data_IF_508561309255
#
_entry.id   IF_508561309255
#
_cell.length_a   1.000
_cell.length_b   1.000
_cell.length_c   1.000
_cell.angle_alpha   90.00
_cell.angle_beta   90.00
_cell.angle_gamma   90.00
#
_symmetry.space_group_name_H-M   'P 1'
#
loop_
_entity.id
_entity.type
_entity.pdbx_description
1 polymer ?
#
# COMPACT_ATOMS: atom_id res chain seq x y z
N UNK A 1 -9.90 19.33 -9.71
CA UNK A 1 -10.12 18.41 -8.03
C UNK A 1 -8.67 16.79 -7.69
N UNK A 2 -7.52 17.88 -7.40
CA UNK A 2 -6.52 17.49 -7.28
C UNK A 2 -5.92 16.97 -5.88
N UNK A 3 -6.79 17.39 -5.18
CA UNK A 3 -6.79 17.09 -3.46
C UNK A 3 -6.65 16.15 -3.07
N UNK A 4 -7.38 14.70 -3.97
CA UNK A 4 -7.49 13.67 -3.28
C UNK A 4 -6.70 12.78 -2.74
N UNK A 5 -5.47 12.77 -2.63
CA UNK A 5 -4.61 11.82 -2.65
C UNK A 5 -3.64 12.08 -1.82
N UNK A 6 -2.97 13.12 -1.36
CA UNK A 6 -2.29 13.80 -0.85
C UNK A 6 -1.78 13.22 0.80
N UNK A 7 -2.89 12.49 1.35
CA UNK A 7 -2.88 11.66 2.39
C UNK A 7 -2.19 10.35 2.45
N UNK A 8 -2.69 9.65 1.20
CA UNK A 8 -2.01 8.50 0.47
C UNK A 8 -0.61 8.94 0.10
N UNK A 9 -0.11 9.87 -0.58
CA UNK A 9 1.00 10.01 -1.00
C UNK A 9 1.94 10.49 0.61
N UNK A 10 1.51 10.95 1.66
CA UNK A 10 2.19 10.78 2.61
C UNK A 10 2.36 9.78 3.17
N UNK A 11 1.47 8.87 3.45
CA UNK A 11 0.85 7.77 3.43
C UNK A 11 2.62 6.67 2.70
N UNK A 12 2.41 7.13 1.66
CA UNK A 12 4.15 6.41 1.26
C UNK A 12 5.38 6.69 1.12
N UNK A 13 5.42 8.12 1.25
CA UNK A 13 6.45 8.36 1.81
C UNK A 13 6.97 8.05 3.43
N UNK A 14 6.09 7.99 4.27
CA UNK A 14 6.45 7.40 5.73
C UNK A 14 6.67 5.81 5.82
N UNK A 15 5.85 4.74 4.90
CA UNK A 15 6.04 3.99 4.73
C UNK A 15 7.46 3.55 4.01
N UNK A 16 8.15 4.29 3.07
CA UNK A 16 9.26 3.94 2.31
C UNK A 16 10.48 4.37 3.60
N UNK A 17 10.29 5.45 4.33
CA UNK A 17 11.10 6.02 5.40
C UNK A 17 11.35 5.09 6.65
N UNK A 18 10.15 4.62 6.55
CA UNK A 18 10.42 3.26 7.62
C UNK A 18 11.05 1.77 7.13
N UNK A 19 11.00 1.33 5.90
CA UNK A 19 11.50 0.61 5.20
C UNK A 19 12.91 0.20 5.04
N UNK A 20 13.26 1.93 4.91
CA UNK A 20 14.84 2.44 4.95
C UNK A 20 15.39 2.45 5.49
N UNK A 21 14.48 2.55 7.28
CA UNK A 21 15.31 2.89 8.60
C UNK A 21 15.35 1.47 8.65
N UNK A 22 14.56 0.77 8.70
CA UNK A 22 14.78 -1.00 9.20
C UNK A 22 15.59 -1.69 8.67
N UNK A 23 15.85 -1.32 7.12
CA UNK A 23 16.79 -1.95 6.26
C UNK A 23 18.29 -1.56 6.93
N UNK A 24 18.21 -0.14 6.80
CA UNK A 24 19.92 0.37 7.41
C UNK A 24 19.92 -0.37 8.54
N UNK A 25 19.31 -0.47 9.78
CA UNK A 25 19.91 -1.00 10.99
C UNK A 25 19.70 -2.22 10.99
N UNK A 26 19.19 -3.20 9.84
CA UNK A 26 19.11 -4.67 10.19
C UNK A 26 17.97 -5.51 11.18
N UNK A 27 16.78 -4.22 11.01
CA UNK A 27 16.23 -4.90 12.06
C UNK A 27 14.93 -5.64 11.61
N UNK A 28 15.37 -6.79 11.14
CA UNK A 28 14.04 -7.89 10.54
C UNK A 28 12.65 -8.09 11.10
N UNK A 29 12.54 -7.35 12.81
CA UNK A 29 11.74 -7.20 13.52
C UNK A 29 10.51 -6.30 12.98
N UNK A 30 11.30 -5.20 12.73
CA UNK A 30 10.16 -3.83 12.80
C UNK A 30 10.01 -3.92 10.98
N UNK A 31 10.86 -5.17 10.16
CA UNK A 31 10.31 -4.92 8.88
C UNK A 31 9.14 -6.42 8.84
N UNK A 32 9.05 -6.86 9.62
CA UNK A 32 8.15 -7.76 9.55
C UNK A 32 6.57 -7.46 10.19
N UNK A 33 6.35 -6.29 11.31
CA UNK A 33 5.79 -5.32 11.71
C UNK A 33 5.15 -4.83 10.50
N UNK A 34 6.34 -4.00 9.67
CA UNK A 34 5.94 -3.59 8.40
C UNK A 34 4.79 -3.56 7.26
N UNK A 35 5.79 -5.00 7.06
CA UNK A 35 4.94 -6.11 6.39
C UNK A 35 3.22 -6.61 6.98
N UNK A 36 3.47 -6.27 8.24
CA UNK A 36 1.56 -6.95 8.54
C UNK A 36 1.16 -5.55 8.41
N UNK A 37 1.52 -4.61 8.52
CA UNK A 37 0.89 -3.19 8.86
C UNK A 37 0.70 -3.04 7.05
N UNK A 38 1.42 -3.40 5.94
CA UNK A 38 1.30 -3.16 4.46
C UNK A 38 0.19 -3.98 4.03
N UNK A 39 0.30 -5.61 4.50
CA UNK A 39 -0.79 -6.32 4.65
C UNK A 39 -2.23 -6.06 4.75
N UNK A 40 -2.71 -5.34 5.98
CA UNK A 40 -3.88 -5.27 6.36
C UNK A 40 -4.17 -3.84 5.54
N UNK A 41 -3.11 -2.75 5.15
CA UNK A 41 -3.63 -2.03 4.48
C UNK A 41 -3.74 -2.68 2.93
N UNK A 42 -3.38 -3.70 2.44
CA UNK A 42 -3.91 -3.97 1.10
C UNK A 42 -5.31 -4.75 1.15
N UNK A 43 -5.35 -5.49 2.34
CA UNK A 43 -6.64 -6.08 2.47
C UNK A 43 -7.90 -5.05 3.08
N UNK A 44 -7.92 -4.18 3.43
CA UNK A 44 -9.08 -2.98 3.38
C UNK A 44 -8.94 -2.34 2.10
N UNK A 45 -7.80 -1.89 1.38
CA UNK A 45 -8.40 -1.48 -0.06
C UNK A 45 -8.46 -2.41 -1.23
N UNK A 46 -8.78 -3.71 -1.12
CA UNK A 46 -8.87 -4.98 -1.80
C UNK A 46 -10.73 -4.59 -1.09
N UNK A 47 -11.21 -4.53 -0.20
CA UNK A 47 -12.38 -4.50 0.26
C UNK A 47 -13.16 -3.75 -0.22
N UNK A 48 -12.42 -2.43 0.19
CA UNK A 48 -13.17 -1.11 -0.43
C UNK A 48 -13.14 -1.19 -1.89
N UNK A 49 -11.98 -1.71 -2.58
CA UNK A 49 -12.73 -1.94 -4.15
C UNK A 49 -13.67 -2.40 -4.42
N UNK A 50 -13.86 -3.84 -3.78
CA UNK A 50 -14.37 -5.09 -4.14
C UNK A 50 -16.39 -4.18 -3.84
N UNK A 51 -16.55 -3.66 -2.71
CA UNK A 51 -17.81 -2.74 -2.44
C UNK A 51 -17.78 -2.09 -3.44
N UNK A 52 -16.72 -0.96 -3.76
CA UNK A 52 -17.15 0.05 -5.16
C UNK A 52 -17.41 -0.15 -6.54
N UNK A 53 -16.85 -1.78 -6.60
CA UNK A 53 -17.42 -2.65 -8.06
C UNK A 53 -19.07 -2.71 -7.91
N UNK A 54 -19.30 -3.42 -6.53
CA UNK A 54 -20.43 -3.85 -6.70
C UNK A 54 -21.74 -2.64 -6.78
N UNK A 55 -21.38 -1.84 -6.38
CA UNK A 55 -22.39 -0.18 -6.74
C UNK A 55 -22.83 -0.32 -8.36
N UNK A 56 -23.84 0.14 -8.44
CA UNK A 56 -24.56 0.41 -10.03
C UNK A 56 -23.75 1.41 -10.67
N UNK A 57 -23.19 1.39 -11.68
CA UNK A 57 -21.88 2.22 -12.32
C UNK A 57 -23.39 3.32 -13.08
N UNK A 58 -23.38 4.28 -12.13
CA UNK A 58 -24.18 5.65 -13.16
C UNK A 58 -23.09 5.89 -13.85
N UNK A 59 -23.00 6.24 -15.55
CA UNK A 59 -21.51 5.99 -15.81
C UNK A 59 -21.22 7.25 -16.11
N UNK A 60 -20.92 8.41 -14.99
CA UNK A 60 -19.80 9.41 -15.26
C UNK A 60 -19.06 10.02 -14.24
N UNK A 61 -19.00 8.98 -12.92
CA UNK A 61 -18.37 9.76 -11.70
C UNK A 61 -17.13 8.76 -11.21
N UNK A 62 -16.99 7.31 -11.89
CA UNK A 62 -16.57 6.21 -11.24
C UNK A 62 -15.42 5.57 -11.53
N UNK A 63 -14.84 6.09 -12.82
CA UNK A 63 -13.39 5.61 -13.39
C UNK A 63 -12.21 5.98 -12.74
N UNK A 64 -12.74 7.19 -12.47
CA UNK A 64 -11.27 7.91 -11.80
C UNK A 64 -10.92 7.18 -10.21
N UNK A 65 -12.04 7.14 -9.87
CA UNK A 65 -12.24 6.21 -8.15
C UNK A 65 -11.76 4.88 -8.39
N UNK A 66 -12.13 4.23 -9.04
CA UNK A 66 -11.86 3.46 -9.25
C UNK A 66 -10.30 2.41 -10.11
N UNK A 67 -9.90 3.58 -10.52
CA UNK A 67 -8.20 3.85 -11.07
C UNK A 67 -7.65 4.37 -9.70
N UNK A 68 -7.95 4.98 -9.03
CA UNK A 68 -7.56 5.18 -7.64
C UNK A 68 -7.19 4.56 -6.62
N UNK A 69 -8.27 3.75 -6.59
CA UNK A 69 -8.12 2.53 -5.93
C UNK A 69 -7.36 1.36 -6.07
N UNK A 70 -7.21 0.86 -7.67
CA UNK A 70 -6.40 0.01 -8.36
C UNK A 70 -4.90 0.48 -7.78
N UNK A 71 -4.50 1.93 -8.21
CA UNK A 71 -3.39 2.54 -7.96
C UNK A 71 -2.96 2.33 -6.58
N UNK A 72 -3.67 2.27 -5.34
CA UNK A 72 -3.38 2.24 -4.42
C UNK A 72 -2.89 0.75 -3.45
N UNK A 73 -4.16 -0.09 -4.39
CA UNK A 73 -3.59 -1.69 -4.48
C UNK A 73 -2.41 -2.27 -4.79
N UNK A 74 -1.87 -1.74 -5.94
CA UNK A 74 -0.56 -1.94 -6.75
C UNK A 74 0.86 -1.43 -5.82
N UNK A 75 0.19 -0.13 -5.40
CA UNK A 75 1.45 0.49 -4.28
C UNK A 75 1.84 -0.37 -2.84
N UNK A 76 0.65 -0.78 -2.68
CA UNK A 76 0.90 -1.80 -1.06
C UNK A 76 1.88 -2.96 -1.41
N UNK A 77 0.59 -3.79 -3.04
CA UNK A 77 1.58 -5.08 -3.49
C UNK A 77 3.04 -4.65 -3.72
N UNK A 78 3.58 -3.99 -4.38
CA UNK A 78 5.04 -3.61 -4.31
C UNK A 78 5.78 -3.44 -3.35
N UNK A 79 5.12 -2.47 -2.57
CA UNK A 79 6.15 -2.66 -0.78
C UNK A 79 5.97 -3.89 -0.32
N UNK A 80 5.25 -4.83 0.14
CA UNK A 80 5.46 -6.05 0.04
C UNK A 80 5.94 -6.84 -0.35
N UNK A 81 6.38 -6.93 -1.70
CA UNK A 81 7.46 -7.42 -2.61
C UNK A 81 8.77 -6.83 -2.41
N UNK A 82 8.81 -5.66 -2.03
CA UNK A 82 9.81 -4.95 -1.66
C UNK A 82 10.53 -5.53 0.18
N UNK A 83 9.26 -5.47 1.03
CA UNK A 83 9.86 -5.70 2.50
C UNK A 83 9.88 -6.93 2.41
N UNK A 84 9.65 -7.91 1.48
CA UNK A 84 9.78 -9.71 1.29
C UNK A 84 11.37 -9.97 0.75
N UNK A 85 12.23 -9.01 0.04
CA UNK A 85 13.16 -9.20 -0.37
C UNK A 85 14.10 -8.05 0.51
N UNK A 86 14.16 -7.67 1.25
CA UNK A 86 14.64 -7.04 2.22
C UNK A 86 15.03 -7.96 3.20
N UNK A 87 13.92 -8.71 3.98
CA UNK A 87 14.05 -9.63 4.74
C UNK A 87 14.67 -10.92 4.53
N UNK A 88 14.55 -11.60 3.08
CA UNK A 88 15.33 -11.95 1.96
C UNK A 88 17.16 -12.03 2.57
N UNK A 89 16.91 -10.48 2.30
CA UNK A 89 19.02 -10.31 2.40
C UNK A 89 19.47 -10.80 3.54
N UNK A 90 18.43 -9.80 4.87
CA UNK A 90 18.59 -9.76 6.31
C UNK A 90 18.76 -11.38 6.85
N UNK A 91 18.17 -12.38 6.75
CA UNK A 91 17.95 -13.58 7.04
C UNK A 91 18.80 -14.75 6.09
N UNK A 92 19.74 -14.02 5.17
CA UNK A 92 20.72 -15.16 4.08
C UNK A 92 21.94 -14.69 5.05
#
# INVERSE_FOLDING_TARGET
>A
HTERDTDFLMQQMALRETLEDARMDGDESALAELASQVENSYRLAQQEFSNGVDTPVDASGDAAALISRISKMRFYQKLLEELQAARAVLGA
#
